data_IF_739254916840
#
_entry.id   IF_739254916840
#
_cell.length_a   1.000
_cell.length_b   1.000
_cell.length_c   1.000
_cell.angle_alpha   90.00
_cell.angle_beta   90.00
_cell.angle_gamma   90.00
#
_symmetry.space_group_name_H-M   'P 1'
#
loop_
_entity.id
_entity.type
_entity.pdbx_description
1 polymer ?
#
# COMPACT_ATOMS: atom_id res chain seq x y z
N UNK A 1 32.42 8.64 -0.99
CA UNK A 1 31.67 9.04 0.54
C UNK A 1 31.46 10.75 0.50
N UNK A 2 32.41 10.93 0.35
CA UNK A 2 32.41 12.52 1.11
C UNK A 2 32.19 13.46 0.10
N UNK A 3 32.05 13.23 -1.44
CA UNK A 3 31.89 13.79 -2.39
C UNK A 3 29.78 13.67 -2.60
N UNK A 4 29.25 12.73 -1.87
CA UNK A 4 27.77 12.41 -1.70
C UNK A 4 27.04 12.72 -1.13
N UNK A 5 27.96 12.71 0.84
CA UNK A 5 27.70 14.26 1.50
C UNK A 5 26.98 15.78 1.34
N UNK A 6 28.25 16.19 0.35
CA UNK A 6 27.93 16.97 0.09
C UNK A 6 27.17 17.34 -1.11
N UNK A 7 26.77 16.62 -2.17
CA UNK A 7 25.85 16.89 -3.19
C UNK A 7 24.39 16.58 -2.08
N UNK A 8 24.05 16.20 -0.98
CA UNK A 8 22.83 15.89 0.50
C UNK A 8 22.33 17.02 0.29
N UNK A 9 23.18 17.97 1.09
CA UNK A 9 23.15 19.79 1.07
C UNK A 9 23.23 20.52 0.43
N UNK A 10 22.87 20.53 -0.84
CA UNK A 10 22.53 20.71 -2.15
C UNK A 10 21.53 20.80 -2.59
N UNK A 11 20.64 19.58 -2.96
CA UNK A 11 19.43 19.18 -3.81
C UNK A 11 18.31 19.39 -2.84
N UNK A 12 17.60 21.07 -3.53
CA UNK A 12 16.50 21.62 -3.29
C UNK A 12 15.85 20.98 -4.33
N UNK A 13 16.02 20.48 -5.14
CA UNK A 13 14.58 20.22 -6.48
C UNK A 13 14.62 18.47 -6.63
N UNK A 14 13.85 17.86 -6.94
CA UNK A 14 13.82 17.03 -7.40
C UNK A 14 14.62 15.97 -8.39
N UNK A 15 15.37 16.94 -9.27
CA UNK A 15 15.83 16.76 -10.37
C UNK A 15 17.79 17.12 -9.79
N UNK A 16 18.07 17.50 -8.68
CA UNK A 16 18.92 17.34 -8.33
C UNK A 16 19.41 16.26 -7.42
N UNK A 17 18.26 15.56 -6.58
CA UNK A 17 18.20 14.46 -5.85
C UNK A 17 18.51 13.18 -7.03
N UNK A 18 17.85 13.39 -7.84
CA UNK A 18 17.51 12.31 -8.98
C UNK A 18 19.46 11.83 -9.18
N UNK A 19 19.55 13.16 -9.92
CA UNK A 19 20.91 13.17 -10.18
C UNK A 19 22.65 12.65 -9.68
N UNK A 20 21.73 13.09 -8.23
CA UNK A 20 22.93 12.26 -7.05
C UNK A 20 22.29 11.34 -6.51
N UNK A 21 21.89 10.81 -6.00
CA UNK A 21 21.08 9.01 -5.83
C UNK A 21 20.47 8.94 -6.11
N UNK A 22 19.57 8.99 -7.36
CA UNK A 22 18.91 8.08 -7.67
C UNK A 22 19.32 7.21 -8.93
N UNK A 23 20.20 7.80 -9.72
CA UNK A 23 20.49 6.83 -11.02
C UNK A 23 21.31 5.89 -10.78
N UNK A 24 21.92 5.55 -9.59
CA UNK A 24 22.51 4.17 -9.39
C UNK A 24 21.59 3.25 -8.82
N UNK A 25 19.95 3.68 -8.61
CA UNK A 25 19.22 2.76 -7.74
C UNK A 25 18.39 2.22 -9.12
N UNK A 26 17.53 0.73 -8.71
CA UNK A 26 16.23 0.10 -9.42
C UNK A 26 15.74 0.71 -8.99
N UNK A 27 15.38 1.89 -8.70
CA UNK A 27 14.45 3.18 -8.71
C UNK A 27 13.74 3.95 -9.96
N UNK A 28 15.36 3.87 -10.22
CA UNK A 28 15.64 5.30 -11.30
C UNK A 28 14.69 5.14 -12.36
N UNK A 29 14.23 4.42 -12.81
CA UNK A 29 13.07 3.61 -14.35
C UNK A 29 11.93 4.88 -13.89
N UNK A 30 11.39 4.80 -12.63
CA UNK A 30 10.24 5.06 -11.94
C UNK A 30 10.10 6.50 -11.70
N UNK A 31 11.34 6.93 -11.43
CA UNK A 31 11.47 8.48 -11.40
C UNK A 31 11.42 9.51 -12.47
N UNK A 32 11.77 9.15 -13.45
CA UNK A 32 11.28 9.67 -14.83
C UNK A 32 10.28 10.54 -15.30
N UNK A 33 9.14 10.11 -14.50
CA UNK A 33 7.72 10.69 -14.56
C UNK A 33 7.34 11.58 -13.76
N UNK A 34 8.36 11.48 -12.51
CA UNK A 34 8.29 12.43 -11.19
C UNK A 34 8.99 14.08 -11.57
N UNK A 35 9.89 14.33 -12.87
CA UNK A 35 10.78 15.33 -12.66
C UNK A 35 10.62 16.81 -13.27
N UNK A 36 8.80 16.85 -12.90
CA UNK A 36 8.34 17.70 -13.67
C UNK A 36 7.78 19.16 -12.46
N UNK A 37 8.13 18.55 -11.19
CA UNK A 37 7.78 19.22 -9.79
C UNK A 37 9.12 20.32 -9.81
N UNK A 38 9.21 21.29 -9.37
CA UNK A 38 10.25 22.40 -9.20
C UNK A 38 10.84 22.44 -7.66
N UNK A 39 10.01 21.84 -6.70
CA UNK A 39 10.03 22.05 -5.36
C UNK A 39 9.83 21.21 -4.44
N UNK A 40 10.61 20.76 -3.77
CA UNK A 40 10.21 19.39 -2.78
C UNK A 40 9.90 20.00 -1.43
N UNK A 41 8.33 20.21 -1.85
CA UNK A 41 7.66 20.72 -0.19
C UNK A 41 7.25 19.69 0.43
N UNK A 42 6.46 19.54 1.71
CA UNK A 42 5.68 18.58 2.52
C UNK A 42 5.05 17.61 1.46
N UNK A 43 3.85 18.33 0.45
CA UNK A 43 2.85 18.21 -0.49
C UNK A 43 3.13 16.95 -1.93
N UNK A 44 4.37 18.25 -2.32
CA UNK A 44 5.34 17.76 -3.18
C UNK A 44 6.14 16.23 -2.99
N UNK A 45 6.50 15.99 -1.59
CA UNK A 45 6.76 14.83 -1.13
C UNK A 45 5.92 13.99 -1.31
N UNK A 46 4.54 13.85 -0.79
CA UNK A 46 3.21 13.06 -0.61
C UNK A 46 3.01 12.72 -1.83
N UNK A 47 2.76 13.29 -3.32
CA UNK A 47 2.84 13.45 -4.65
C UNK A 47 3.65 12.79 -5.03
N UNK A 48 4.99 12.86 -4.95
CA UNK A 48 6.11 12.20 -5.59
C UNK A 48 5.83 10.75 -5.04
N UNK A 49 6.06 10.52 -3.68
CA UNK A 49 5.62 9.06 -3.38
C UNK A 49 4.31 8.14 -3.86
N UNK A 50 3.24 9.22 -3.98
CA UNK A 50 2.06 8.55 -4.82
C UNK A 50 2.41 8.04 -6.76
N UNK A 51 3.22 9.10 -7.10
CA UNK A 51 3.71 8.57 -8.46
C UNK A 51 4.41 7.82 -8.65
N UNK A 52 5.76 7.51 -7.50
CA UNK A 52 6.42 6.31 -7.44
C UNK A 52 6.04 4.88 -7.02
N UNK A 53 4.45 5.07 -6.26
CA UNK A 53 4.14 3.79 -5.76
C UNK A 53 2.94 3.06 -7.43
N UNK A 54 2.65 4.14 -7.91
CA UNK A 54 1.80 3.97 -9.18
C UNK A 54 2.65 3.18 -10.32
N UNK A 55 3.81 4.47 -10.74
CA UNK A 55 4.74 3.52 -11.51
C UNK A 55 5.39 1.81 -10.80
N UNK A 56 5.37 2.14 -10.13
CA UNK A 56 5.76 0.94 -9.50
C UNK A 56 5.24 -0.45 -9.31
N UNK A 57 3.58 -0.48 -9.20
CA UNK A 57 2.40 -1.34 -9.44
C UNK A 57 2.41 -1.45 -10.74
N UNK A 58 2.03 -0.60 -11.47
CA UNK A 58 2.35 -0.83 -12.92
C UNK A 58 3.30 -1.64 -13.94
N UNK A 59 4.39 -1.21 -13.35
CA UNK A 59 5.83 -2.36 -13.79
C UNK A 59 5.50 -3.64 -12.82
N UNK A 60 5.32 -4.10 -11.69
CA UNK A 60 4.98 -4.85 -11.14
C UNK A 60 4.32 -5.92 -11.48
N UNK A 61 2.70 -5.21 -12.02
CA UNK A 61 1.87 -6.11 -12.50
C UNK A 61 2.16 -6.57 -13.34
N UNK A 62 2.67 -5.64 -15.13
CA UNK A 62 3.20 -6.32 -16.37
C UNK A 62 4.42 -7.34 -15.75
N UNK A 63 5.47 -7.24 -14.87
CA UNK A 63 6.30 -8.10 -14.98
C UNK A 63 5.31 -9.50 -14.40
N UNK A 64 4.55 -9.16 -13.48
CA UNK A 64 3.60 -10.67 -13.22
C UNK A 64 2.38 -11.26 -14.22
N UNK A 65 2.30 -10.49 -15.08
CA UNK A 65 1.28 -10.35 -16.29
C UNK A 65 2.09 -11.23 -17.34
N UNK A 66 3.57 -10.78 -17.32
CA UNK A 66 4.87 -11.75 -18.49
C UNK A 66 5.26 -12.97 -18.09
N UNK A 67 5.65 -12.92 -16.93
CA UNK A 67 5.43 -14.49 -15.82
C UNK A 67 4.27 -15.69 -16.84
N UNK A 68 3.14 -15.12 -16.51
CA UNK A 68 1.98 -15.89 -17.36
C UNK A 68 1.73 -17.47 -16.90
N UNK A 69 2.06 -17.04 -16.21
CA UNK A 69 1.70 -19.19 -15.16
C UNK A 69 0.65 -18.41 -13.75
N UNK A 70 1.14 -19.61 -13.03
CA UNK A 70 -0.32 -19.69 -12.07
C UNK A 70 0.04 -18.33 -11.03
N UNK A 71 1.58 -17.89 -11.07
CA UNK A 71 2.06 -16.71 -10.56
C UNK A 71 0.86 -15.39 -10.94
N UNK A 72 0.95 -15.50 -11.90
CA UNK A 72 -0.02 -14.30 -12.70
C UNK A 72 -1.36 -14.13 -12.16
N UNK A 73 -2.34 -15.10 -12.25
CA UNK A 73 -3.21 -15.74 -11.64
C UNK A 73 -3.74 -15.30 -10.21
N UNK A 74 -2.39 -15.73 -9.46
CA UNK A 74 -2.47 -15.18 -8.22
C UNK A 74 -2.11 -14.05 -7.98
N UNK A 75 -0.88 -13.32 -8.40
CA UNK A 75 -0.55 -11.99 -8.10
C UNK A 75 -1.11 -10.74 -8.40
N UNK A 76 -1.56 -11.01 -9.99
CA UNK A 76 -2.74 -10.17 -10.32
C UNK A 76 -3.79 -9.51 -9.81
N UNK A 77 -4.67 -10.48 -9.10
CA UNK A 77 -5.94 -10.01 -8.46
C UNK A 77 -5.23 -9.05 -7.20
N UNK A 78 -3.97 -9.61 -6.45
CA UNK A 78 -3.87 -9.33 -5.28
C UNK A 78 -3.52 -7.71 -5.36
N UNK A 79 -2.39 -7.32 -6.70
CA UNK A 79 -1.67 -6.48 -6.95
C UNK A 79 -3.54 -5.29 -7.89
N UNK A 80 -4.13 -5.58 -8.35
CA UNK A 80 -5.38 -5.29 -8.44
C UNK A 80 -6.03 -4.24 -7.07
N UNK A 81 -6.22 -5.26 -6.60
CA UNK A 81 -6.55 -4.52 -5.16
C UNK A 81 -5.85 -3.93 -4.56
N UNK A 82 -4.00 -3.70 -4.56
CA UNK A 82 -3.36 -3.38 -3.65
C UNK A 82 -3.78 -1.74 -4.00
N UNK A 83 -3.82 -1.63 -5.47
CA UNK A 83 -3.75 -0.24 -6.62
C UNK A 83 -5.43 0.46 -6.02
N UNK A 84 -6.31 -0.18 -6.23
CA UNK A 84 -7.48 0.26 -5.51
C UNK A 84 -7.82 0.52 -4.18
N UNK A 85 -7.03 -0.37 -3.18
CA UNK A 85 -7.07 0.47 -1.60
C UNK A 85 -6.03 1.58 -1.62
N UNK A 86 -5.36 1.49 -2.59
CA UNK A 86 -4.13 3.23 -2.61
C UNK A 86 -5.74 4.00 -3.33
N UNK A 87 -5.83 4.18 -4.22
CA UNK A 87 -6.98 4.79 -4.72
C UNK A 87 -8.18 5.57 -3.72
N UNK A 88 -8.48 4.22 -3.24
CA UNK A 88 -9.56 4.69 -1.95
C UNK A 88 -8.99 5.17 -1.08
N UNK A 89 -7.87 5.37 -0.34
CA UNK A 89 -7.14 5.75 0.54
C UNK A 89 -6.78 7.28 0.11
N UNK A 90 -6.53 7.43 -0.74
CA UNK A 90 -5.81 8.78 -1.24
C UNK A 90 -7.22 9.73 -1.00
N UNK A 91 -7.91 9.30 -1.87
CA UNK A 91 -9.56 9.84 -2.25
C UNK A 91 -10.08 10.13 -1.23
N UNK A 92 -10.24 9.50 0.13
CA UNK A 92 -10.54 9.16 1.49
C UNK A 92 -9.76 11.15 1.98
N UNK A 93 -8.91 10.55 2.01
CA UNK A 93 -7.76 12.06 2.71
C UNK A 93 -8.40 12.65 1.78
N UNK A 94 -8.62 13.01 0.90
CA UNK A 94 -8.75 14.11 -0.21
C UNK A 94 -9.98 14.91 0.35
N UNK A 95 -11.26 13.53 0.15
CA UNK A 95 -12.72 14.26 -0.08
C UNK A 95 -13.65 13.81 1.00
N UNK A 96 -13.17 13.16 2.10
CA UNK A 96 -13.96 12.85 3.27
C UNK A 96 -14.63 11.57 2.87
N UNK A 97 -15.25 10.40 3.90
CA UNK A 97 -15.68 9.18 3.69
C UNK A 97 -17.37 9.31 3.20
N UNK A 98 -18.32 10.43 3.33
CA UNK A 98 -19.88 10.21 2.20
C UNK A 98 -19.24 10.31 0.72
N UNK A 99 -18.78 11.19 0.20
CA UNK A 99 -18.29 11.05 -1.08
C UNK A 99 -17.60 9.20 -1.59
N UNK A 100 -17.14 8.80 -0.94
CA UNK A 100 -16.53 7.40 -1.84
C UNK A 100 -17.65 6.54 -1.17
N UNK A 101 -18.56 6.15 -0.41
CA UNK A 101 -18.99 5.03 -0.59
C UNK A 101 -20.33 5.24 -1.48
N UNK A 102 -20.72 6.55 -2.19
CA UNK A 102 -21.75 6.67 -3.20
C UNK A 102 -20.49 6.20 -4.37
N UNK A 103 -19.31 6.60 -4.64
CA UNK A 103 -18.34 5.90 -5.80
C UNK A 103 -18.15 4.22 -5.38
N UNK A 104 -18.10 3.89 -4.19
CA UNK A 104 -18.14 2.14 -3.82
C UNK A 104 -19.46 1.70 -4.84
N UNK A 105 -20.48 2.51 -4.36
CA UNK A 105 -21.94 1.76 -4.83
C UNK A 105 -21.84 0.97 -6.36
N UNK A 106 -21.09 1.65 -7.25
CA UNK A 106 -21.11 1.81 -8.59
C UNK A 106 -20.39 0.37 -8.57
N UNK A 107 -19.55 -0.23 -7.86
CA UNK A 107 -18.19 -1.34 -7.91
C UNK A 107 -18.51 -2.51 -7.12
N UNK A 108 -19.51 -3.30 -7.62
CA UNK A 108 -20.14 -4.51 -6.96
C UNK A 108 -19.30 -5.24 -6.43
N UNK A 109 -18.30 -5.61 -6.68
CA UNK A 109 -16.58 -6.22 -6.08
C UNK A 109 -16.17 -5.27 -4.51
N UNK A 110 -16.39 -3.87 -5.01
CA UNK A 110 -16.56 -3.79 -3.59
C UNK A 110 -17.13 -3.45 -2.42
N UNK A 111 -18.49 -3.12 -3.17
CA UNK A 111 -19.62 -3.02 -2.24
C UNK A 111 -19.88 -3.23 -0.73
N UNK A 112 -19.63 -5.06 -0.77
CA UNK A 112 -20.13 -5.52 0.29
C UNK A 112 -19.03 -5.12 1.42
N UNK A 113 -17.50 -4.53 0.76
CA UNK A 113 -16.13 -4.44 2.05
C UNK A 113 -16.77 -3.02 2.31
N UNK A 114 -17.34 -1.70 1.42
CA UNK A 114 -18.06 -0.75 1.92
C UNK A 114 -19.29 -0.69 3.04
N UNK A 115 -19.80 -1.32 2.93
CA UNK A 115 -21.38 -2.31 3.57
C UNK A 115 -20.57 -3.12 4.99
N UNK A 116 -19.38 -3.21 4.90
CA UNK A 116 -18.99 -3.94 6.36
C UNK A 116 -18.23 -3.28 7.18
N UNK A 117 -17.70 -2.00 6.80
CA UNK A 117 -17.55 -0.62 7.40
C UNK A 117 -18.75 -0.26 8.30
N UNK A 118 -18.73 -0.22 10.25
CA UNK A 118 -19.53 0.20 10.90
C UNK A 118 -19.58 1.77 10.87
N UNK A 119 -21.02 1.75 10.79
CA UNK A 119 -20.88 3.53 11.12
C UNK A 119 -21.54 3.68 12.76
N UNK A 120 -20.77 2.99 13.51
CA UNK A 120 -20.55 3.44 15.19
C UNK A 120 -19.52 3.56 15.87
N UNK A 121 -19.17 3.46 16.89
CA UNK A 121 -18.42 3.92 18.01
C UNK A 121 -17.35 2.62 18.13
N UNK A 122 -18.15 1.42 17.84
CA UNK A 122 -17.61 1.01 17.95
C UNK A 122 -17.49 -0.54 16.53
N UNK A 123 -17.64 0.08 15.59
CA UNK A 123 -17.28 -0.36 14.07
C UNK A 123 -15.81 -0.66 13.50
N UNK A 124 -15.53 -1.94 12.67
CA UNK A 124 -14.62 -1.47 11.57
C UNK A 124 -14.85 -0.34 11.11
N UNK A 125 -13.12 -0.59 11.09
CA UNK A 125 -12.91 1.24 10.37
C UNK A 125 -12.61 0.40 8.50
N UNK A 126 -12.84 1.48 7.65
CA UNK A 126 -12.76 0.94 6.44
C UNK A 126 -11.17 0.40 6.17
N UNK A 127 -10.15 1.35 6.92
CA UNK A 127 -8.79 0.61 7.10
C UNK A 127 -8.53 -1.08 7.09
N UNK A 128 -9.36 -1.30 8.20
CA UNK A 128 -9.49 -2.43 8.96
C UNK A 128 -9.88 -3.84 8.35
N UNK A 129 -10.90 -3.18 7.52
CA UNK A 129 -11.59 -4.28 6.16
C UNK A 129 -10.61 -4.45 5.11
N UNK A 130 -9.94 -3.51 4.34
CA UNK A 130 -9.34 -3.66 3.31
C UNK A 130 -8.12 -4.50 4.14
N UNK A 131 -7.47 -4.19 5.03
CA UNK A 131 -6.50 -5.34 6.22
C UNK A 131 -7.01 -6.68 6.08
N UNK A 132 -8.24 -6.88 6.66
CA UNK A 132 -8.86 -8.36 6.20
C UNK A 132 -8.64 -8.79 4.95
N UNK A 133 -9.30 -7.80 4.10
CA UNK A 133 -9.48 -8.44 2.66
C UNK A 133 -7.71 -9.24 2.43
N UNK A 134 -7.28 -8.03 2.33
CA UNK A 134 -6.08 -8.15 1.82
C UNK A 134 -4.66 -9.27 2.85
N UNK A 135 -5.62 -9.58 3.52
CA UNK A 135 -5.00 -11.23 4.75
C UNK A 135 -5.29 -12.27 3.78
N UNK A 136 -7.15 -12.35 4.13
CA UNK A 136 -7.80 -13.22 2.95
C UNK A 136 -7.11 -13.91 1.83
N UNK A 137 -7.26 -12.72 0.63
CA UNK A 137 -6.31 -12.77 -0.70
C UNK A 137 -4.67 -13.81 -0.12
N UNK A 138 -3.74 -13.05 0.58
CA UNK A 138 -2.57 -13.49 0.88
C UNK A 138 -2.57 -15.03 1.07
N UNK A 139 -4.08 -15.31 2.66
CA UNK A 139 -3.52 -16.70 2.83
C UNK A 139 -4.21 -17.65 1.70
N UNK A 140 -5.10 -17.49 0.67
CA UNK A 140 -5.26 -18.08 -0.38
C UNK A 140 -4.34 -17.94 -1.52
N UNK A 141 -3.55 -17.31 -1.68
CA UNK A 141 -2.41 -17.73 -2.24
C UNK A 141 -1.56 -18.74 -1.64
N UNK A 142 -2.01 -18.91 -0.52
CA UNK A 142 -1.18 -20.38 -0.36
C UNK A 142 -2.07 -21.77 -0.49
N UNK A 143 -3.16 -21.49 -1.16
CA UNK A 143 -3.66 -22.48 -1.42
C UNK A 143 -3.48 -23.09 -3.18
N UNK A 144 -2.71 -22.56 -3.52
CA UNK A 144 -1.90 -23.01 -4.85
C UNK A 144 -0.47 -23.32 -4.24
N UNK A 145 0.11 -24.55 -5.79
CA UNK A 145 1.47 -24.90 -5.26
C UNK A 145 2.31 -24.43 -6.83
N UNK A 146 3.42 -24.21 -6.56
CA UNK A 146 4.34 -23.80 -7.52
C UNK A 146 4.54 -22.55 -8.44
N UNK A 147 3.78 -21.28 -7.51
CA UNK A 147 3.75 -19.74 -8.26
C UNK A 147 4.98 -19.33 -6.70
N UNK A 148 5.31 -18.12 -7.87
CA UNK A 148 6.02 -16.89 -6.67
C UNK A 148 5.27 -16.09 -5.92
N UNK A 149 4.13 -16.05 -6.41
CA UNK A 149 2.81 -15.39 -5.18
C UNK A 149 3.28 -15.83 -3.61
N UNK A 150 3.66 -17.30 -3.53
CA UNK A 150 3.58 -17.42 -1.95
C UNK A 150 4.73 -16.51 -1.17
N UNK A 151 6.02 -15.92 -1.69
CA UNK A 151 6.93 -15.36 -1.38
C UNK A 151 6.60 -13.81 -0.78
N UNK A 152 5.58 -13.39 -2.16
CA UNK A 152 4.57 -12.18 -1.96
C UNK A 152 3.80 -11.94 -0.59
N UNK A 153 2.97 -13.10 -0.64
CA UNK A 153 1.83 -13.26 0.56
C UNK A 153 2.52 -13.55 1.99
N UNK A 154 3.83 -14.48 1.58
CA UNK A 154 4.02 -14.28 3.58
C UNK A 154 4.56 -13.08 3.68
N UNK A 155 5.64 -12.24 2.95
CA UNK A 155 6.11 -10.77 3.52
C UNK A 155 4.66 -9.89 3.96
N UNK A 156 3.66 -10.01 3.39
CA UNK A 156 2.90 -9.54 3.82
C UNK A 156 2.00 -9.99 5.02
N UNK A 157 1.64 -11.23 4.88
CA UNK A 157 1.32 -11.47 6.41
C UNK A 157 2.04 -11.43 7.65
N UNK A 158 3.34 -11.32 7.45
CA UNK A 158 4.20 -11.14 8.71
C UNK A 158 4.50 -9.68 8.85
N UNK A 159 4.41 -8.92 8.12
CA UNK A 159 3.64 -7.44 8.14
C UNK A 159 2.43 -7.08 9.09
N UNK A 160 1.38 -7.57 8.48
CA UNK A 160 0.16 -7.77 9.30
C UNK A 160 0.30 -8.32 10.59
N UNK A 161 1.13 -9.58 10.76
CA UNK A 161 1.82 -9.80 12.11
C UNK A 161 2.28 -9.56 13.20
N UNK A 162 3.54 -7.71 12.34
CA UNK A 162 4.35 -7.40 13.11
C UNK A 162 2.97 -6.32 13.89
N UNK A 163 2.45 -5.58 12.97
CA UNK A 163 0.95 -4.71 12.98
C UNK A 163 0.38 -5.30 14.33
N UNK A 164 -0.37 -6.19 14.54
CA UNK A 164 -1.37 -6.90 15.10
C UNK A 164 0.01 -6.88 16.40
N UNK A 165 0.91 -7.46 16.85
CA UNK A 165 2.02 -7.03 17.99
C UNK A 165 2.25 -5.82 18.48
N UNK A 166 2.25 -4.84 17.84
CA UNK A 166 2.32 -3.28 17.96
C UNK A 166 1.17 -2.96 18.70
N UNK A 167 0.19 -2.95 17.60
CA UNK A 167 -1.20 -2.82 18.75
C UNK A 167 -1.53 -3.19 19.70
N UNK A 168 -1.12 -5.00 20.06
CA UNK A 168 -1.78 -5.43 21.27
C UNK A 168 -0.55 -4.71 22.54
N UNK A 169 0.59 -4.14 22.17
CA UNK A 169 1.38 -3.71 22.77
C UNK A 169 1.04 -2.17 23.23
N UNK A 170 0.77 -1.55 22.23
CA UNK A 170 0.09 -0.47 22.74
C UNK A 170 -1.45 -0.13 23.65
N UNK A 171 -2.31 -0.91 22.80
CA UNK A 171 -3.52 -1.02 23.82
C UNK A 171 -2.88 -1.39 25.44
N UNK A 172 -2.14 -2.27 25.75
CA UNK A 172 -1.52 -2.85 26.83
C UNK A 172 -0.95 -1.70 27.97
N UNK A 173 0.05 -0.46 26.68
CA UNK A 173 0.69 0.44 27.85
C UNK A 173 -0.38 1.17 27.97
N UNK A 174 -1.50 1.48 27.32
CA UNK A 174 -2.49 2.72 27.52
C UNK A 174 -3.60 2.41 28.21
N UNK A 175 -3.53 1.14 28.87
CA UNK A 175 -4.79 0.17 30.14
C UNK A 175 -5.86 -0.01 29.00
N UNK A 176 -5.87 -0.03 27.52
CA UNK A 176 -7.25 0.16 27.19
C UNK A 176 -7.13 -1.43 26.63
N UNK A 177 -7.71 -1.50 27.87
CA UNK A 177 -7.92 -3.60 27.16
C UNK A 177 -9.09 -4.01 26.30
N UNK A 178 -10.04 -3.24 26.53
CA UNK A 178 -11.26 -3.03 26.02
C UNK A 178 -11.47 -3.63 24.29
N UNK A 179 -10.14 -2.72 23.77
CA UNK A 179 -10.37 -2.63 22.02
C UNK A 179 -8.96 -3.72 21.88
N UNK A 180 -8.40 -4.44 22.87
CA UNK A 180 -7.00 -5.75 22.25
C UNK A 180 -7.09 -6.45 21.39
N UNK A 181 -8.75 -6.73 21.60
CA UNK A 181 -9.59 -8.12 20.26
C UNK A 181 -9.80 -7.11 18.86
N UNK A 182 -9.49 -6.17 18.66
CA UNK A 182 -9.49 -5.48 17.72
C UNK A 182 -8.61 -5.39 16.43
N UNK A 183 -7.41 -6.69 16.52
CA UNK A 183 -6.82 -6.82 15.79
C UNK A 183 -7.02 -8.04 14.33
N UNK A 184 -6.44 -7.90 13.51
CA UNK A 184 -6.81 -9.09 12.26
C UNK A 184 -6.10 -10.08 12.31
N UNK A 185 -7.25 -10.95 12.42
CA UNK A 185 -6.25 -12.18 12.75
C UNK A 185 -5.81 -12.92 11.26
N UNK A 186 -5.02 -13.71 11.19
CA UNK A 186 -3.95 -14.34 10.17
C UNK A 186 -4.71 -15.69 9.73
N UNK A 187 -5.01 -16.18 10.54
CA UNK A 187 -5.72 -17.67 10.81
C UNK A 187 -6.85 -18.21 11.00
#
# INVERSE_FOLDING_TARGET
>A
MESAELSFNVAETASDLFRAVLVETPLAPFFQDCMSENTLDELNVEILRNKLYKSYLEAFYKFCKNYGDITAEIMCPILEFEADRRAFTITLNSFGTEQMKRVADHYGVYKPLFEAVGDGSGGKSLEDVFYEREVQMSVLAFGRQFHCGVFYAYVRLREQEVRNVVWIAECISQRHRTKINSYIPIL
#
